data_IF_825586171354
#
_entry.id   IF_825586171354
#
_cell.length_a   1.000
_cell.length_b   1.000
_cell.length_c   1.000
_cell.angle_alpha   90.00
_cell.angle_beta   90.00
_cell.angle_gamma   90.00
#
_symmetry.space_group_name_H-M   'P 1'
#
loop_
_entity.id
_entity.type
_entity.pdbx_description
1 polymer ?
#
# COMPACT_ATOMS: atom_id res chain seq x y z
N UNK A 1 -13.45 10.76 -13.21
CA UNK A 1 -12.92 11.42 -11.33
C UNK A 1 -11.91 11.41 -11.16
N UNK A 2 -10.78 12.45 -10.98
CA UNK A 2 -9.22 12.18 -11.06
C UNK A 2 -8.90 12.73 -9.31
N UNK A 3 -7.85 11.92 -9.17
CA UNK A 3 -7.01 12.33 -8.05
C UNK A 3 -6.51 13.01 -7.87
N UNK A 4 -6.38 14.23 -6.77
CA UNK A 4 -6.59 14.99 -6.50
C UNK A 4 -4.60 15.03 -5.79
N UNK A 5 -3.60 15.15 -6.11
CA UNK A 5 -2.14 15.03 -5.56
C UNK A 5 -2.20 16.04 -4.65
N UNK A 6 -1.81 15.45 -3.44
CA UNK A 6 -1.35 16.08 -2.06
C UNK A 6 0.24 16.36 -1.93
N UNK A 7 0.88 15.19 -2.22
CA UNK A 7 2.69 14.95 -2.20
C UNK A 7 3.25 14.46 -2.85
N UNK A 8 4.75 14.47 -2.61
CA UNK A 8 5.10 13.50 -3.57
C UNK A 8 6.94 13.40 -2.63
N UNK A 9 7.49 12.41 -2.80
CA UNK A 9 8.48 11.91 -2.58
C UNK A 9 9.48 11.22 -3.39
N UNK A 10 10.93 10.42 -3.28
CA UNK A 10 11.55 9.92 -3.50
C UNK A 10 12.39 9.29 -2.73
N UNK A 11 13.13 7.93 -2.89
CA UNK A 11 14.33 7.59 -1.73
C UNK A 11 14.91 7.31 -3.42
N UNK A 12 16.00 6.16 -2.98
CA UNK A 12 17.48 5.73 -3.95
C UNK A 12 16.27 4.83 -4.94
N UNK A 13 15.47 3.87 -4.89
CA UNK A 13 15.16 2.89 -5.56
C UNK A 13 13.45 3.10 -5.75
N UNK A 14 12.80 3.51 -5.10
CA UNK A 14 11.30 4.57 -5.08
C UNK A 14 10.95 6.32 -4.70
N UNK A 15 10.05 6.08 -6.23
CA UNK A 15 9.48 7.55 -6.14
C UNK A 15 8.03 7.06 -5.33
N UNK A 16 7.20 8.11 -5.38
CA UNK A 16 5.79 7.56 -4.21
C UNK A 16 5.76 9.33 -4.46
N UNK A 17 4.36 9.11 -3.97
CA UNK A 17 3.18 10.46 -4.39
C UNK A 17 1.79 10.09 -3.34
N UNK A 18 1.39 11.05 -2.60
CA UNK A 18 -0.29 10.58 -1.97
C UNK A 18 -0.82 11.44 -2.95
N UNK A 19 -2.11 10.62 -3.30
CA UNK A 19 -3.51 11.43 -3.65
C UNK A 19 -4.53 11.61 -2.11
N UNK A 20 -5.31 12.65 -2.72
CA UNK A 20 -6.50 12.06 -2.12
C UNK A 20 -7.68 12.21 -3.46
N UNK A 21 -8.34 11.44 -2.46
CA UNK A 21 -10.28 11.12 -3.41
C UNK A 21 -11.25 10.69 -2.28
N UNK A 22 -11.96 12.00 -2.23
CA UNK A 22 -13.35 11.37 -1.15
C UNK A 22 -12.79 11.27 0.09
N UNK A 23 -12.48 12.47 0.33
CA UNK A 23 -11.90 12.30 1.77
C UNK A 23 -10.67 11.11 2.41
N UNK A 24 -10.67 10.18 1.61
CA UNK A 24 -9.27 9.01 1.41
C UNK A 24 -8.22 9.60 0.87
N UNK A 25 -7.31 8.92 1.56
CA UNK A 25 -5.85 8.95 0.73
C UNK A 25 -5.03 7.89 0.23
N UNK A 26 -4.87 8.33 -0.63
CA UNK A 26 -3.93 6.88 -1.84
C UNK A 26 -2.60 7.15 -1.93
N UNK A 27 -2.00 5.91 -1.30
CA UNK A 27 -0.45 5.99 -1.68
C UNK A 27 0.46 5.34 -2.67
N UNK A 28 0.42 6.23 -3.84
CA UNK A 28 1.25 5.16 -4.96
C UNK A 28 3.04 5.57 -5.09
N UNK A 29 3.39 4.11 -4.68
CA UNK A 29 4.79 4.48 -4.79
C UNK A 29 5.58 3.22 -6.36
N UNK A 30 6.07 3.79 -6.79
CA UNK A 30 6.45 3.02 -8.34
C UNK A 30 8.28 2.81 -7.76
N UNK A 31 8.36 1.59 -7.95
CA UNK A 31 9.78 1.13 -7.79
C UNK A 31 10.86 1.17 -8.73
N UNK A 32 11.51 1.34 -8.89
CA UNK A 32 13.11 1.95 -9.69
C UNK A 32 14.06 1.44 -9.26
N UNK A 33 14.26 0.14 -8.84
CA UNK A 33 15.26 -0.58 -8.53
C UNK A 33 15.03 -1.69 -7.07
N UNK A 34 16.28 -2.21 -6.41
CA UNK A 34 16.19 -2.86 -5.87
C UNK A 34 15.30 -2.29 -4.54
N UNK A 35 14.42 -2.74 -3.86
CA UNK A 35 13.21 -2.70 -2.66
C UNK A 35 13.59 -3.41 -1.48
N UNK A 36 14.08 -3.33 -0.45
CA UNK A 36 14.03 -3.72 1.01
C UNK A 36 13.50 -2.83 1.89
N UNK A 37 13.88 -3.05 3.52
CA UNK A 37 13.48 -2.36 4.44
C UNK A 37 13.68 -0.64 4.24
N UNK A 38 15.29 -0.11 4.14
CA UNK A 38 15.95 1.09 3.94
C UNK A 38 14.74 2.24 3.20
N UNK A 39 14.08 1.39 1.89
CA UNK A 39 12.89 2.00 1.04
C UNK A 39 11.56 1.91 1.61
N UNK A 40 11.38 1.22 2.22
CA UNK A 40 9.83 1.14 2.43
C UNK A 40 9.34 1.73 3.47
N UNK A 41 10.27 1.92 4.81
CA UNK A 41 10.38 2.09 5.89
C UNK A 41 10.04 4.20 5.65
N UNK A 42 10.86 4.82 5.08
CA UNK A 42 10.60 6.26 4.64
C UNK A 42 9.18 6.36 4.09
N UNK A 43 8.75 5.41 2.95
CA UNK A 43 7.56 5.76 2.14
C UNK A 43 6.45 5.03 3.36
N UNK A 44 6.64 4.14 4.04
CA UNK A 44 5.35 4.44 4.83
C UNK A 44 5.52 5.57 6.01
N UNK A 45 6.42 5.90 6.75
CA UNK A 45 6.37 6.94 7.72
C UNK A 45 5.66 8.58 6.95
N UNK A 46 5.81 8.75 5.10
CA UNK A 46 6.02 9.35 4.74
C UNK A 46 3.98 9.31 4.40
N UNK A 47 4.36 7.83 4.26
CA UNK A 47 1.95 7.89 3.65
C UNK A 47 1.77 8.03 5.12
N UNK A 48 1.72 7.43 6.31
CA UNK A 48 1.15 7.97 7.79
C UNK A 48 0.72 9.31 8.05
N UNK A 49 2.20 10.12 7.55
CA UNK A 49 2.31 11.57 8.36
C UNK A 49 1.09 12.36 7.25
N UNK A 50 0.56 11.93 6.24
CA UNK A 50 0.06 12.26 5.35
C UNK A 50 -1.81 11.74 5.59
N UNK A 51 -2.04 10.30 6.24
CA UNK A 51 -2.59 9.76 6.18
C UNK A 51 -3.82 10.20 7.19
N UNK A 52 -4.90 10.98 7.43
CA UNK A 52 -5.47 11.23 8.11
C UNK A 52 -6.73 9.96 8.52
N UNK A 53 -6.85 9.13 8.14
CA UNK A 53 -7.80 8.15 8.03
C UNK A 53 -7.72 6.74 8.62
N UNK A 54 -8.79 6.10 9.24
CA UNK A 54 -8.17 4.75 9.91
C UNK A 54 -8.17 3.62 8.83
N UNK A 55 -8.32 4.15 7.42
CA UNK A 55 -7.99 3.43 5.84
C UNK A 55 -6.84 3.77 5.33
N UNK A 56 -6.16 2.42 5.07
CA UNK A 56 -4.60 2.64 4.02
C UNK A 56 -4.82 2.54 2.88
N UNK A 57 -4.63 2.92 2.12
CA UNK A 57 -4.89 2.21 0.45
C UNK A 57 -3.86 2.70 -0.35
N UNK A 58 -2.75 1.83 -0.92
CA UNK A 58 -1.57 1.43 -1.37
C UNK A 58 -1.61 0.95 -2.52
N UNK A 59 -0.57 1.11 -3.28
CA UNK A 59 -0.28 0.83 -4.81
C UNK A 59 1.26 0.73 -4.79
N UNK A 60 1.90 -0.49 -5.17
CA UNK A 60 2.96 -0.67 -5.06
C UNK A 60 3.68 -0.94 -6.77
N UNK A 61 3.83 0.29 -7.21
CA UNK A 61 4.37 -0.22 -8.91
C UNK A 61 5.42 -0.88 -9.12
N UNK A 62 5.56 -2.11 -9.45
CA UNK A 62 6.96 -2.60 -9.66
C UNK A 62 6.45 -3.27 -11.10
N UNK A 63 6.25 -3.22 -11.58
CA UNK A 63 5.90 -3.29 -13.42
C UNK A 63 7.01 -3.50 -14.20
N UNK A 64 8.65 -2.96 -13.42
CA UNK A 64 9.88 -3.79 -14.18
C UNK A 64 10.58 -4.70 -13.55
N UNK A 65 9.13 -5.46 -12.65
CA UNK A 65 10.31 -6.42 -11.78
C UNK A 65 11.61 -6.30 -11.12
N UNK A 66 11.68 -5.35 -10.52
CA UNK A 66 13.07 -5.06 -9.48
C UNK A 66 12.84 -6.04 -8.60
N UNK A 67 13.84 -6.44 -8.11
CA UNK A 67 13.89 -7.55 -6.66
C UNK A 67 13.04 -7.05 -5.18
N UNK A 68 12.36 -7.29 -4.93
CA UNK A 68 11.44 -6.63 -3.32
C UNK A 68 11.57 -7.53 -2.51
N UNK A 69 12.46 -7.36 -1.97
CA UNK A 69 12.27 -8.59 -0.36
C UNK A 69 11.67 -7.84 0.44
N UNK A 70 10.69 -8.56 1.18
CA UNK A 70 9.66 -8.73 2.36
C UNK A 70 9.75 -9.90 3.40
N UNK A 71 10.31 -9.95 4.53
CA UNK A 71 10.51 -10.83 5.67
C UNK A 71 9.14 -10.46 6.38
N UNK A 72 8.76 -11.75 6.62
CA UNK A 72 7.65 -12.00 8.11
C UNK A 72 8.21 -11.12 8.86
N UNK A 73 9.31 -10.77 9.45
CA UNK A 73 9.53 -10.01 10.66
C UNK A 73 9.01 -8.61 10.59
N UNK A 74 9.34 -8.29 9.00
CA UNK A 74 9.08 -6.66 8.51
C UNK A 74 7.42 -6.84 8.51
N UNK A 75 6.51 -8.00 8.01
CA UNK A 75 5.63 -7.59 8.03
C UNK A 75 4.67 -7.74 9.35
N UNK A 76 5.25 -7.90 10.55
CA UNK A 76 5.07 -8.08 11.61
C UNK A 76 5.05 -6.55 12.02
N UNK A 77 6.39 -5.98 11.93
CA UNK A 77 6.83 -4.23 12.16
C UNK A 77 5.81 -3.84 11.60
N UNK A 78 5.25 -3.80 10.60
CA UNK A 78 4.48 -2.76 9.55
C UNK A 78 3.37 -3.25 10.16
N UNK A 79 2.49 -4.26 10.38
CA UNK A 79 1.44 -4.40 11.17
C UNK A 79 1.07 -3.84 12.64
N UNK A 80 2.44 -3.78 13.54
CA UNK A 80 2.58 -2.70 14.95
C UNK A 80 2.49 -1.56 14.40
N UNK A 81 3.55 -0.99 13.35
CA UNK A 81 3.73 0.74 12.57
C UNK A 81 1.50 0.94 12.33
N UNK A 82 1.42 0.26 11.57
CA UNK A 82 -0.33 0.62 11.10
C UNK A 82 -1.42 0.77 12.50
N UNK A 83 -0.72 -0.64 13.58
CA UNK A 83 -1.83 -0.40 14.61
C UNK A 83 -1.40 1.17 15.37
N UNK A 84 -0.69 1.16 15.86
CA UNK A 84 -0.08 2.67 16.61
C UNK A 84 -0.40 3.57 15.81
N UNK A 85 -0.19 3.87 14.49
CA UNK A 85 -0.49 4.96 13.66
C UNK A 85 -2.19 5.49 13.85
N UNK A 86 -3.24 3.66 14.42
CA UNK A 86 -5.06 3.74 14.41
C UNK A 86 -4.86 3.40 13.09
N UNK A 87 -4.68 2.69 12.05
CA UNK A 87 -5.36 2.28 10.97
C UNK A 87 -6.04 1.08 11.27
N UNK A 88 -7.00 0.85 10.59
CA UNK A 88 -7.96 -0.20 10.86
C UNK A 88 -8.14 -1.06 9.75
N UNK A 89 -7.95 -0.51 8.62
CA UNK A 89 -8.10 -1.25 7.25
C UNK A 89 -7.07 -0.75 6.47
N UNK A 90 -5.94 -2.25 5.99
CA UNK A 90 -5.39 -1.97 4.45
C UNK A 90 -5.71 -2.75 3.39
N UNK A 91 -5.66 -1.59 2.60
CA UNK A 91 -6.15 -1.95 0.86
C UNK A 91 -5.15 -2.00 0.04
N UNK A 92 -3.91 -3.30 -0.15
CA UNK A 92 -2.99 -2.30 -1.01
C UNK A 92 -2.65 -3.58 -2.34
N UNK A 93 -2.56 -3.22 -3.61
CA UNK A 93 -2.01 -3.49 -4.74
C UNK A 93 -1.23 -3.70 -5.07
N UNK A 94 -0.06 -4.72 -5.29
CA UNK A 94 1.31 -4.75 -6.07
C UNK A 94 0.84 -4.66 -7.50
N UNK A 95 1.46 -3.97 -8.30
CA UNK A 95 1.31 -4.33 -9.74
C UNK A 95 2.72 -4.29 -10.27
N UNK A 96 2.68 -5.98 -10.90
CA UNK A 96 3.77 -6.84 -10.75
C UNK A 96 3.37 -8.02 -11.88
N UNK A 97 4.48 -8.49 -12.88
CA UNK A 97 4.76 -9.56 -13.74
C UNK A 97 4.49 -11.01 -12.51
N UNK A 98 5.41 -10.31 -11.61
CA UNK A 98 5.76 -11.70 -10.36
C UNK A 98 4.47 -12.10 -10.34
N UNK A 99 4.46 -13.91 -10.13
CA UNK A 99 3.02 -14.56 -9.91
C UNK A 99 3.28 -14.98 -8.24
N UNK A 100 4.72 -14.85 -7.56
CA UNK A 100 5.09 -15.37 -6.62
C UNK A 100 4.74 -14.80 -5.19
N UNK A 101 4.41 -13.02 -5.47
CA UNK A 101 3.37 -11.94 -4.81
C UNK A 101 2.17 -12.36 -4.25
N UNK A 102 1.36 -13.30 -4.59
CA UNK A 102 0.02 -13.70 -4.47
C UNK A 102 0.13 -14.72 -2.74
N UNK A 103 1.27 -15.31 -2.70
CA UNK A 103 1.80 -16.30 -1.26
C UNK A 103 1.96 -14.99 -0.02
N UNK A 104 2.72 -14.04 -0.31
CA UNK A 104 3.50 -12.88 0.31
C UNK A 104 1.85 -12.41 0.34
N UNK A 105 1.17 -11.57 -0.32
CA UNK A 105 -0.38 -11.14 -0.21
C UNK A 105 -1.05 -12.21 0.94
N UNK A 106 -1.16 -13.19 1.09
CA UNK A 106 -2.08 -13.64 1.97
C UNK A 106 -0.95 -13.89 3.31
N UNK A 107 0.06 -14.10 3.73
CA UNK A 107 0.94 -13.66 4.56
C UNK A 107 0.84 -12.33 5.12
N UNK A 108 0.60 -10.88 4.59
CA UNK A 108 0.24 -10.25 4.73
C UNK A 108 -1.34 -9.80 5.50
N UNK A 109 -1.98 -10.82 5.01
CA UNK A 109 -3.25 -10.84 5.29
C UNK A 109 -3.46 -10.82 6.56
N UNK A 110 -2.82 -12.53 6.96
CA UNK A 110 -2.92 -13.45 7.95
C UNK A 110 -2.05 -12.50 9.36
N UNK A 111 -0.86 -12.07 8.88
CA UNK A 111 -0.48 -10.74 9.91
C UNK A 111 -1.00 -9.49 10.20
N UNK A 112 -2.13 -8.81 9.32
CA UNK A 112 -3.08 -7.59 9.77
C UNK A 112 -3.97 -8.59 10.91
N UNK A 113 -5.01 -9.77 10.60
CA UNK A 113 -5.17 -10.31 11.06
C UNK A 113 -5.16 -10.61 12.76
N UNK A 114 -3.54 -10.90 13.18
CA UNK A 114 -3.28 -10.68 14.30
C UNK A 114 -2.78 -9.33 14.83
N UNK A 115 -3.14 -8.39 14.39
CA UNK A 115 -3.06 -7.02 14.93
C UNK A 115 -4.54 -6.73 14.87
N UNK A 116 -5.49 -7.03 14.75
CA UNK A 116 -6.49 -6.61 14.66
C UNK A 116 -7.01 -5.34 13.63
N UNK A 117 -5.89 -5.17 12.28
CA UNK A 117 -6.26 -5.14 10.77
C UNK A 117 -7.07 -5.55 9.88
N UNK A 118 -8.32 -4.97 9.68
CA UNK A 118 -8.39 -5.69 8.51
C UNK A 118 -7.69 -5.55 7.05
N UNK A 119 -7.11 -6.51 6.21
CA UNK A 119 -6.31 -6.25 5.59
C UNK A 119 -6.95 -7.20 3.90
N UNK A 120 -6.82 -5.89 2.18
CA UNK A 120 -7.05 -7.11 1.87
C UNK A 120 -5.75 -6.44 0.64
N UNK A 121 -5.32 -7.46 -0.16
CA UNK A 121 -4.33 -7.89 -0.85
C UNK A 121 -4.35 -8.12 -2.48
N UNK A 122 -4.07 -7.76 -3.02
CA UNK A 122 -4.29 -7.84 -4.33
C UNK A 122 -2.68 -7.78 -5.30
N UNK A 123 -2.80 -8.87 -6.17
CA UNK A 123 -1.85 -8.26 -7.03
C UNK A 123 -1.90 -8.45 -8.96
N UNK A 124 -1.48 -7.33 -9.37
CA UNK A 124 -2.16 -7.72 -10.99
C UNK A 124 -0.61 -6.63 -11.66
N UNK A 125 -0.69 -7.70 -13.13
CA UNK A 125 0.26 -6.96 -13.58
C UNK A 125 -0.41 -5.16 -13.91
N UNK A 126 -1.73 -5.14 -14.28
CA UNK A 126 -2.03 -3.79 -14.70
C UNK A 126 -2.21 -2.85 -13.64
N UNK A 127 -1.90 -1.80 -13.83
CA UNK A 127 -1.86 -0.66 -13.25
C UNK A 127 -3.88 -0.18 -13.39
N UNK A 128 -4.52 0.09 -14.56
CA UNK A 128 -5.89 0.24 -14.20
C UNK A 128 -6.64 -0.92 -13.10
N UNK A 129 -5.97 -1.96 -13.60
CA UNK A 129 -6.67 -2.98 -12.58
C UNK A 129 -6.77 -2.49 -10.86
N UNK A 130 -4.89 -2.13 -10.87
CA UNK A 130 -4.64 -2.29 -9.61
C UNK A 130 -5.55 -0.49 -8.75
N UNK A 131 -5.78 0.17 -9.62
CA UNK A 131 -6.86 2.02 -9.96
C UNK A 131 -8.29 1.09 -9.28
N UNK A 132 -8.69 0.68 -9.82
CA UNK A 132 -10.21 -0.03 -10.30
C UNK A 132 -10.64 -0.77 -8.62
N UNK A 133 -9.37 -1.39 -8.27
CA UNK A 133 -9.75 -2.34 -7.05
C UNK A 133 -9.61 -0.89 -5.79
N UNK A 134 -8.47 0.03 -5.84
CA UNK A 134 -8.59 0.72 -4.87
C UNK A 134 -9.73 1.92 -4.57
N UNK A 135 -9.97 1.93 -5.97
CA UNK A 135 -11.53 2.90 -6.28
C UNK A 135 -13.17 2.50 -5.57
N UNK A 136 -12.87 1.46 -5.63
CA UNK A 136 -13.94 0.20 -5.49
C UNK A 136 -14.08 0.38 -3.96
N UNK A 137 -12.82 0.03 -3.53
CA UNK A 137 -12.86 -0.14 -1.99
C UNK A 137 -12.96 1.41 -0.79
N UNK A 138 -12.52 2.36 -1.90
CA UNK A 138 -12.82 3.88 -1.00
C UNK A 138 -14.41 3.87 -1.43
N UNK A 139 -14.95 4.09 -2.59
CA UNK A 139 -16.38 3.55 -2.76
C UNK A 139 -16.69 2.95 -1.43
N UNK A 140 -16.62 1.90 -1.41
CA UNK A 140 -17.49 0.51 0.08
C UNK A 140 -17.16 1.42 1.07
N UNK A 141 -16.03 1.79 1.67
CA UNK A 141 -15.80 2.51 2.76
C UNK A 141 -16.43 3.71 3.03
N UNK A 142 -16.62 4.67 1.84
CA UNK A 142 -16.91 6.24 1.85
C UNK A 142 -18.67 5.76 1.68
N UNK A 143 -18.96 5.00 1.14
CA UNK A 143 -20.08 4.04 1.08
C UNK A 143 -21.46 4.30 2.34
N UNK A 144 -20.15 3.66 2.87
CA UNK A 144 -21.03 2.66 4.14
C UNK A 144 -21.72 4.05 5.56
N UNK A 145 -21.41 4.91 5.69
CA UNK A 145 -21.78 6.16 6.36
C UNK A 145 -23.18 6.57 6.00
#
# INVERSE_FOLDING_TARGET
>A
MEWRKISSGSSRNLTYVTYEYHGEYIHAARIMGTVGKEERFPFIKFALDLNTSENFFSIFDNRDNHDSVITYVQLLYFGDIFREAGIRRVFTVSVTPDDSIAPVNRLMEAVADTKAIHAEAFSTPDYDQARDFIMSRITKVTSGT
#
